data_IF_971977215355
#
_entry.id   IF_971977215355
#
_cell.length_a   1.000
_cell.length_b   1.000
_cell.length_c   1.000
_cell.angle_alpha   90.00
_cell.angle_beta   90.00
_cell.angle_gamma   90.00
#
_symmetry.space_group_name_H-M   'P 1'
#
loop_
_entity.id
_entity.type
_entity.pdbx_description
1 polymer ?
#
# COMPACT_ATOMS: atom_id res chain seq x y z
N UNK A 1 -7.93 8.11 25.74
CA UNK A 1 -6.71 8.40 25.65
C UNK A 1 -6.23 9.85 24.90
N UNK A 2 -5.18 9.91 25.31
CA UNK A 2 -4.77 11.28 24.59
C UNK A 2 -4.12 11.41 23.52
N UNK A 3 -3.93 12.07 22.24
CA UNK A 3 -3.10 12.61 21.52
C UNK A 3 -1.73 12.36 21.27
N UNK A 4 -1.30 12.56 21.92
CA UNK A 4 -0.12 12.54 22.57
C UNK A 4 0.88 11.28 23.04
N UNK A 5 0.14 10.68 23.55
CA UNK A 5 0.21 9.35 23.89
C UNK A 5 0.36 8.07 22.85
N UNK A 6 -0.49 8.44 22.04
CA UNK A 6 -0.32 7.39 20.74
C UNK A 6 0.56 7.13 20.33
N UNK A 7 0.85 5.76 19.86
CA UNK A 7 1.93 5.18 18.81
C UNK A 7 1.02 4.90 17.53
N UNK A 8 1.07 5.18 16.65
CA UNK A 8 0.81 5.30 15.00
C UNK A 8 1.99 4.63 14.04
N UNK A 9 1.24 3.28 13.65
CA UNK A 9 1.93 2.80 12.70
C UNK A 9 1.31 2.58 11.33
N UNK A 10 1.28 3.07 10.06
CA UNK A 10 0.70 3.19 8.65
C UNK A 10 1.39 2.04 8.31
N UNK A 11 0.09 1.42 7.96
CA UNK A 11 0.16 0.29 6.61
C UNK A 11 -0.16 0.32 5.52
N UNK A 12 -0.53 1.48 5.11
CA UNK A 12 -0.12 1.92 3.47
C UNK A 12 0.44 3.61 3.35
N UNK A 13 1.40 3.88 2.79
CA UNK A 13 1.99 4.80 2.41
C UNK A 13 2.25 4.46 0.90
N UNK A 14 3.18 5.67 0.39
CA UNK A 14 4.05 5.86 -0.60
C UNK A 14 5.28 6.33 -0.95
N UNK A 15 6.06 5.33 -1.90
CA UNK A 15 7.86 5.59 -1.82
C UNK A 15 7.67 6.31 -3.41
N UNK A 16 8.15 7.79 -3.57
CA UNK A 16 8.77 7.53 -5.24
C UNK A 16 10.25 7.09 -5.24
N UNK A 17 10.53 6.46 -5.86
CA UNK A 17 12.15 5.99 -5.99
C UNK A 17 12.77 6.80 -6.64
N UNK A 18 14.28 6.52 -5.94
CA UNK A 18 15.26 7.45 -6.48
C UNK A 18 16.13 6.47 -7.54
N UNK A 19 16.68 7.95 -8.54
CA UNK A 19 17.07 7.86 -9.62
C UNK A 19 18.28 6.70 -9.61
N UNK A 20 18.49 6.51 -8.40
CA UNK A 20 19.82 5.51 -7.89
C UNK A 20 19.53 3.78 -7.62
N UNK A 21 18.17 4.15 -7.70
CA UNK A 21 17.95 2.61 -6.99
C UNK A 21 17.76 0.98 -7.48
N UNK A 22 18.85 1.27 -8.87
CA UNK A 22 18.78 0.14 -9.54
C UNK A 22 20.60 0.45 -9.82
N UNK A 23 21.14 1.49 -9.27
CA UNK A 23 22.92 1.26 -9.13
C UNK A 23 23.38 0.32 -8.56
N UNK A 24 24.05 -0.50 -9.42
CA UNK A 24 25.16 -1.87 -8.61
C UNK A 24 24.57 -2.80 -8.12
N UNK A 25 22.91 -2.78 -8.02
CA UNK A 25 21.81 -4.18 -7.98
C UNK A 25 21.46 -4.94 -8.80
N UNK A 26 21.79 -4.27 -10.20
CA UNK A 26 21.16 -5.19 -11.46
C UNK A 26 22.64 -5.64 -11.88
N UNK A 27 22.72 -7.05 -12.65
CA UNK A 27 23.47 -7.91 -12.98
C UNK A 27 24.18 -7.00 -14.28
N UNK A 28 25.68 -7.18 -14.18
CA UNK A 28 26.18 -6.24 -15.62
C UNK A 28 25.58 -6.53 -16.91
N UNK A 29 25.38 -7.73 -17.03
CA UNK A 29 24.82 -7.96 -18.27
C UNK A 29 23.03 -7.44 -18.56
N UNK A 30 22.64 -6.59 -18.05
CA UNK A 30 21.31 -5.39 -17.86
C UNK A 30 21.58 -4.05 -17.69
N UNK A 31 23.04 -3.79 -17.19
CA UNK A 31 23.07 -2.76 -16.87
C UNK A 31 22.51 -1.55 -17.48
N UNK A 32 23.02 -1.84 -19.23
CA UNK A 32 22.53 -1.25 -20.18
C UNK A 32 20.99 -0.85 -20.66
N UNK A 33 20.11 -1.94 -20.13
CA UNK A 33 18.41 -1.94 -19.81
C UNK A 33 17.88 -1.75 -18.58
N UNK A 34 18.71 -1.26 -17.43
CA UNK A 34 18.31 -0.32 -16.45
C UNK A 34 17.57 1.02 -16.58
N UNK A 35 16.26 0.56 -15.62
CA UNK A 35 15.16 1.88 -15.97
C UNK A 35 15.94 3.21 -15.75
N UNK A 36 16.11 3.90 -16.55
CA UNK A 36 16.76 5.71 -16.00
C UNK A 36 15.55 7.01 -15.80
N UNK A 37 15.89 7.71 -14.63
CA UNK A 37 15.13 8.61 -14.54
C UNK A 37 15.34 9.86 -14.88
N UNK A 38 15.06 10.61 -16.14
CA UNK A 38 15.97 11.23 -17.33
C UNK A 38 15.24 12.76 -16.85
N UNK A 39 15.42 13.78 -17.04
CA UNK A 39 15.04 15.19 -17.66
C UNK A 39 14.85 15.31 -18.98
N UNK A 40 13.81 15.60 -19.68
CA UNK A 40 13.11 15.84 -20.59
C UNK A 40 13.66 17.57 -21.23
N UNK A 41 13.77 17.39 -22.89
CA UNK A 41 13.86 18.53 -23.02
C UNK A 41 13.08 19.96 -22.29
N UNK A 42 11.79 19.64 -22.68
CA UNK A 42 10.98 20.41 -21.20
C UNK A 42 10.58 20.78 -20.26
N UNK A 43 11.76 20.12 -19.63
CA UNK A 43 12.04 20.62 -17.81
C UNK A 43 11.44 19.56 -17.43
N UNK A 44 10.40 18.38 -18.12
CA UNK A 44 9.94 17.43 -16.95
C UNK A 44 10.19 16.10 -17.13
N UNK A 45 10.13 15.59 -16.35
CA UNK A 45 10.93 14.39 -15.68
C UNK A 45 10.32 12.81 -16.10
N UNK A 46 10.58 12.12 -16.79
CA UNK A 46 10.44 10.52 -17.09
C UNK A 46 10.96 9.39 -16.73
N UNK A 47 10.79 8.17 -16.24
CA UNK A 47 11.46 7.06 -16.57
C UNK A 47 11.26 6.40 -17.71
N UNK A 48 12.57 6.07 -18.38
CA UNK A 48 12.65 5.25 -19.83
C UNK A 48 13.18 3.80 -19.47
N UNK A 49 11.95 2.94 -19.71
CA UNK A 49 12.47 1.60 -19.49
C UNK A 49 11.78 1.05 -20.97
N UNK A 50 12.66 0.03 -21.15
CA UNK A 50 11.89 -1.05 -22.19
C UNK A 50 11.39 0.05 -23.63
N UNK A 51 12.07 0.77 -23.93
CA UNK A 51 12.20 1.78 -25.28
C UNK A 51 10.83 2.69 -24.63
N UNK A 52 10.43 2.30 -23.46
CA UNK A 52 8.80 3.63 -23.20
C UNK A 52 9.42 4.73 -22.06
N UNK A 53 8.80 6.04 -22.26
CA UNK A 53 8.70 7.06 -21.34
C UNK A 53 7.43 6.67 -20.63
N UNK A 54 7.88 6.80 -19.36
CA UNK A 54 6.59 6.56 -18.37
C UNK A 54 6.93 8.13 -17.65
N UNK A 55 5.50 9.04 -17.74
CA UNK A 55 5.70 10.44 -17.19
C UNK A 55 5.33 10.43 -16.38
N UNK A 56 3.82 9.71 -15.74
CA UNK A 56 3.46 9.82 -14.82
C UNK A 56 4.59 8.86 -13.28
N UNK A 57 5.45 10.19 -12.08
CA UNK A 57 6.83 9.79 -12.20
C UNK A 57 6.72 9.57 -10.40
N UNK A 58 5.19 9.93 -10.42
CA UNK A 58 5.52 10.00 -8.82
C UNK A 58 3.81 10.09 -8.38
N UNK A 59 2.61 9.57 -8.65
CA UNK A 59 1.57 9.25 -8.48
C UNK A 59 1.07 9.38 -7.14
N UNK A 60 0.89 10.78 -7.87
CA UNK A 60 -0.20 11.98 -7.17
C UNK A 60 0.67 12.12 -5.55
N UNK A 61 2.06 12.31 -5.40
CA UNK A 61 2.32 12.77 -4.62
C UNK A 61 2.67 14.08 -4.33
N UNK A 62 1.37 14.66 -3.57
CA UNK A 62 1.40 15.95 -3.30
C UNK A 62 1.50 16.41 -2.24
N UNK A 63 1.84 15.87 -0.79
CA UNK A 63 1.78 16.35 0.26
C UNK A 63 2.28 17.74 0.36
N UNK A 64 2.38 18.41 1.12
CA UNK A 64 2.77 19.78 1.51
C UNK A 64 2.70 20.58 0.68
N UNK A 65 1.66 20.66 -0.56
CA UNK A 65 1.17 21.21 -1.47
C UNK A 65 -0.28 22.20 -0.53
N UNK A 66 -1.01 23.00 -1.31
CA UNK A 66 -1.90 23.54 -1.13
C UNK A 66 -2.99 22.74 -1.68
N UNK A 67 -4.68 22.54 -1.15
CA UNK A 67 -5.24 21.52 -1.75
C UNK A 67 -5.95 21.83 -3.31
N UNK A 68 -5.72 23.05 -3.66
CA UNK A 68 -5.97 23.51 -5.10
C UNK A 68 -4.62 23.10 -6.07
N UNK A 69 -4.30 22.26 -5.72
CA UNK A 69 -2.89 21.88 -6.68
C UNK A 69 -2.80 20.27 -6.37
N UNK A 70 -3.50 19.46 -5.76
CA UNK A 70 -3.39 18.45 -5.42
C UNK A 70 -3.90 17.33 -6.77
N UNK A 71 -4.89 18.28 -7.51
CA UNK A 71 -5.57 17.20 -8.62
C UNK A 71 -4.21 17.40 -10.05
N UNK A 72 -3.48 18.29 -9.44
CA UNK A 72 -2.15 18.19 -10.81
C UNK A 72 -0.59 17.24 -10.36
N UNK A 73 -0.81 15.94 -10.98
CA UNK A 73 0.32 15.51 -10.88
C UNK A 73 2.08 15.87 -10.83
N UNK A 74 2.71 15.74 -10.23
CA UNK A 74 4.07 15.89 -10.41
C UNK A 74 4.70 15.79 -11.40
N UNK A 75 5.46 17.12 -12.20
CA UNK A 75 5.91 16.57 -13.39
C UNK A 75 7.40 16.67 -13.68
N UNK A 76 8.20 17.21 -12.39
CA UNK A 76 9.75 17.20 -12.07
C UNK A 76 9.56 16.78 -10.58
N UNK A 77 11.06 16.43 -10.32
CA UNK A 77 11.67 16.02 -8.94
C UNK A 77 11.32 17.11 -7.35
N UNK A 78 11.58 18.71 -8.17
CA UNK A 78 11.34 19.71 -7.37
C UNK A 78 10.19 19.86 -6.68
N UNK A 79 9.03 19.56 -7.88
CA UNK A 79 7.66 19.19 -7.80
C UNK A 79 7.57 18.58 -6.21
N UNK A 80 8.28 17.66 -6.03
CA UNK A 80 7.84 16.75 -4.86
C UNK A 80 8.58 17.13 -3.41
N UNK A 81 8.24 16.34 -2.77
CA UNK A 81 8.61 16.91 -1.53
C UNK A 81 9.99 15.93 -1.08
N UNK A 82 11.07 16.38 -0.65
CA UNK A 82 12.16 15.40 -0.37
C UNK A 82 11.58 14.35 0.94
N UNK A 83 10.77 13.90 1.56
CA UNK A 83 10.34 12.84 2.54
C UNK A 83 9.60 11.72 1.52
N UNK A 84 9.29 12.42 0.25
CA UNK A 84 8.61 10.88 -0.41
C UNK A 84 10.22 10.27 -1.42
N UNK A 85 10.96 10.28 -1.54
CA UNK A 85 12.27 10.40 -1.89
C UNK A 85 13.43 10.00 -1.46
N UNK A 86 14.01 10.30 -0.16
CA UNK A 86 14.68 10.26 0.65
C UNK A 86 14.33 9.73 2.05
N UNK A 87 14.85 8.77 2.59
CA UNK A 87 14.26 8.07 3.41
C UNK A 87 14.56 9.04 5.17
N UNK A 88 15.71 9.71 4.87
CA UNK A 88 16.26 10.50 6.49
C UNK A 88 15.19 11.15 5.73
N UNK A 89 14.92 12.56 5.18
CA UNK A 89 13.65 13.40 4.78
C UNK A 89 12.40 12.66 5.55
N UNK A 90 12.25 11.66 4.82
CA UNK A 90 10.63 10.52 5.10
C UNK A 90 10.48 10.77 6.59
N UNK A 91 11.93 9.97 7.57
CA UNK A 91 11.49 9.88 8.83
C UNK A 91 11.24 10.91 9.41
N UNK A 92 11.80 12.01 9.33
CA UNK A 92 11.54 13.97 9.46
C UNK A 92 10.11 14.11 9.13
N UNK A 93 9.34 13.86 8.02
CA UNK A 93 8.10 14.20 7.98
C UNK A 93 7.33 13.38 8.75
N UNK A 94 8.07 11.45 9.14
CA UNK A 94 6.60 11.03 9.88
C UNK A 94 6.68 11.50 11.36
N UNK A 95 8.01 11.80 11.82
CA UNK A 95 8.15 12.54 13.14
C UNK A 95 7.41 13.66 13.32
N UNK A 96 7.36 15.01 12.29
CA UNK A 96 6.73 15.84 11.98
C UNK A 96 5.06 15.49 12.10
N UNK A 97 4.49 14.37 11.58
CA UNK A 97 3.01 14.03 11.61
C UNK A 97 2.76 13.24 12.94
N UNK A 98 4.26 12.47 13.84
CA UNK A 98 4.36 11.76 14.74
C UNK A 98 3.45 10.29 14.57
N UNK A 99 4.30 9.98 13.20
CA UNK A 99 4.00 8.64 12.96
C UNK A 99 5.37 7.60 13.15
N UNK A 100 5.40 6.50 13.62
CA UNK A 100 6.49 5.63 14.18
C UNK A 100 6.80 4.75 13.01
N UNK A 101 6.18 4.15 12.63
CA UNK A 101 6.17 3.36 11.48
C UNK A 101 5.54 3.62 10.17
N UNK A 102 5.70 2.87 9.14
CA UNK A 102 5.20 3.26 7.76
C UNK A 102 5.89 1.88 7.05
N UNK A 103 4.40 0.90 6.20
CA UNK A 103 4.81 0.58 5.20
C UNK A 103 4.87 1.22 3.69
N UNK A 104 5.28 1.36 3.03
CA UNK A 104 5.43 1.97 1.60
C UNK A 104 5.35 1.29 0.74
N UNK A 105 4.22 0.89 -0.14
CA UNK A 105 4.05 0.49 -1.20
C UNK A 105 4.66 1.21 -3.05
N UNK A 106 5.37 0.84 -3.65
CA UNK A 106 6.09 1.71 -5.12
C UNK A 106 4.78 2.42 -5.84
N UNK A 107 5.96 3.15 -6.14
CA UNK A 107 4.74 3.92 -7.14
C UNK A 107 5.71 3.78 -8.83
N UNK A 108 7.11 3.40 -9.65
CA UNK A 108 7.64 3.61 -10.46
C UNK A 108 6.93 2.13 -11.36
N UNK A 109 7.24 0.58 -10.12
CA UNK A 109 7.10 -0.31 -10.13
C UNK A 109 5.18 -0.63 -10.80
N UNK A 110 4.43 0.40 -10.09
CA UNK A 110 3.46 0.61 -10.11
C UNK A 110 3.24 -0.18 -8.70
N UNK A 111 2.19 -0.39 -8.47
CA UNK A 111 1.49 -1.22 -6.80
C UNK A 111 2.51 -2.63 -6.88
N UNK A 112 1.94 -3.70 -7.91
CA UNK A 112 2.64 -4.83 -7.15
C UNK A 112 3.71 -5.08 -8.84
N UNK A 113 4.39 -4.41 -9.30
CA UNK A 113 5.78 -4.69 -9.89
C UNK A 113 4.72 -4.96 -11.93
N UNK A 114 3.58 -4.25 -12.03
CA UNK A 114 3.07 -4.89 -13.34
C UNK A 114 3.50 -4.39 -14.56
N UNK A 115 4.53 -3.28 -14.52
CA UNK A 115 5.38 -2.66 -14.92
C UNK A 115 6.63 -3.37 -15.77
N UNK A 116 6.78 -4.51 -15.22
CA UNK A 116 7.90 -5.42 -15.49
C UNK A 116 7.67 -6.38 -16.26
N UNK A 117 6.13 -6.60 -16.05
CA UNK A 117 5.29 -7.64 -16.87
C UNK A 117 5.34 -7.60 -18.35
N UNK A 118 5.82 -6.19 -19.20
CA UNK A 118 5.83 -5.93 -20.42
C UNK A 118 6.94 -6.12 -20.82
N UNK A 119 8.17 -6.78 -19.82
CA UNK A 119 9.74 -7.28 -20.53
C UNK A 119 9.54 -8.80 -21.16
N UNK A 120 10.21 -8.61 -21.80
CA UNK A 120 9.92 -10.05 -22.85
C UNK A 120 11.33 -10.83 -22.40
N UNK A 121 12.02 -10.47 -21.91
CA UNK A 121 12.76 -10.96 -21.10
C UNK A 121 13.15 -11.09 -19.62
N UNK A 122 12.55 -12.34 -19.36
CA UNK A 122 11.68 -13.01 -18.05
C UNK A 122 13.27 -13.13 -16.97
N UNK A 123 14.40 -12.97 -17.49
CA UNK A 123 15.43 -13.22 -16.56
C UNK A 123 15.77 -11.45 -15.82
N UNK A 124 15.59 -10.45 -17.16
CA UNK A 124 15.56 -9.44 -16.98
C UNK A 124 15.14 -8.75 -16.07
N UNK A 125 13.51 -9.19 -16.56
CA UNK A 125 12.29 -8.48 -15.63
C UNK A 125 12.55 -9.08 -14.14
N UNK A 126 12.95 -10.32 -13.75
CA UNK A 126 13.19 -10.42 -12.60
C UNK A 126 14.64 -10.06 -12.02
N UNK A 127 15.13 -9.57 -12.69
CA UNK A 127 16.66 -9.05 -12.37
C UNK A 127 16.31 -7.61 -11.63
N UNK A 128 15.07 -6.53 -12.56
CA UNK A 128 14.91 -5.34 -12.06
C UNK A 128 14.01 -5.26 -11.12
N UNK A 129 13.05 -6.42 -10.61
CA UNK A 129 12.24 -6.48 -9.49
C UNK A 129 13.22 -7.26 -8.63
N UNK A 130 14.07 -8.06 -8.52
CA UNK A 130 15.16 -7.84 -7.16
C UNK A 130 16.08 -7.06 -7.08
N UNK A 131 16.05 -6.02 -7.84
CA UNK A 131 17.10 -4.89 -7.46
C UNK A 131 15.83 -3.76 -6.76
N UNK A 132 14.69 -3.66 -7.41
CA UNK A 132 13.70 -3.11 -6.35
C UNK A 132 13.47 -3.54 -4.80
N UNK A 133 13.41 -4.68 -4.91
CA UNK A 133 13.31 -5.42 -3.90
C UNK A 133 14.47 -5.23 -2.69
N UNK A 134 15.66 -5.48 -3.10
CA UNK A 134 16.97 -5.30 -2.20
C UNK A 134 17.41 -4.06 -2.10
N UNK A 135 17.15 -3.17 -2.97
CA UNK A 135 17.16 -1.90 -2.32
C UNK A 135 16.11 -1.11 -1.31
N UNK A 136 14.86 -1.64 -1.81
CA UNK A 136 13.72 -1.71 -0.62
C UNK A 136 14.60 -1.75 0.90
N UNK A 137 14.45 -3.04 0.98
CA UNK A 137 15.26 -3.87 1.89
C UNK A 137 16.51 -3.17 2.65
N UNK A 138 17.26 -3.25 1.82
CA UNK A 138 18.50 -2.19 2.14
C UNK A 138 18.58 -1.31 2.68
N UNK A 139 18.00 -0.31 2.01
CA UNK A 139 18.16 1.38 2.27
C UNK A 139 17.44 1.98 2.69
N UNK A 140 15.96 1.59 1.95
CA UNK A 140 14.91 2.08 2.15
C UNK A 140 14.38 2.15 3.57
N UNK A 141 14.32 0.61 4.26
CA UNK A 141 13.60 0.16 5.19
C UNK A 141 14.72 0.08 6.46
N UNK A 142 16.34 -0.61 5.71
CA UNK A 142 17.32 -0.83 6.35
C UNK A 142 18.10 0.34 6.93
N UNK A 143 18.13 1.14 6.51
CA UNK A 143 18.97 2.67 7.42
C UNK A 143 18.24 3.09 7.99
N UNK A 144 17.06 3.00 8.55
CA UNK A 144 16.57 3.31 9.82
C UNK A 144 15.68 2.26 10.57
N UNK A 145 15.91 1.35 11.52
CA UNK A 145 15.31 0.46 11.66
C UNK A 145 14.46 0.48 12.60
N UNK A 146 13.12 0.18 12.79
CA UNK A 146 12.53 0.23 13.18
C UNK A 146 11.16 1.02 13.06
N UNK A 147 11.83 1.74 11.48
CA UNK A 147 10.54 2.96 11.05
C UNK A 147 9.48 3.15 10.19
N UNK A 148 10.39 1.45 8.86
CA UNK A 148 9.60 1.10 7.88
C UNK A 148 9.64 -0.16 8.15
N UNK A 149 8.11 -1.00 7.64
CA UNK A 149 7.79 -2.36 7.32
C UNK A 149 8.07 -2.53 6.16
N UNK A 150 9.05 -3.76 5.56
CA UNK A 150 9.52 -3.68 4.59
C UNK A 150 8.49 -4.52 3.26
N UNK A 151 7.90 -3.97 2.21
CA UNK A 151 7.19 -4.16 1.28
C UNK A 151 7.74 -5.15 0.15
N UNK A 152 7.53 -6.29 -0.27
CA UNK A 152 8.09 -6.62 -1.45
C UNK A 152 7.58 -6.78 -2.57
N UNK A 153 7.68 -6.78 -4.06
CA UNK A 153 7.23 -6.72 -5.11
C UNK A 153 7.08 -8.29 -5.99
N UNK A 154 5.75 -8.81 -6.35
CA UNK A 154 5.76 -9.94 -7.05
C UNK A 154 6.35 -10.10 -8.40
N UNK A 155 6.93 -11.07 -8.47
CA UNK A 155 7.38 -11.78 -10.03
C UNK A 155 5.90 -12.25 -10.76
N UNK A 156 4.97 -11.28 -11.33
CA UNK A 156 3.35 -11.58 -11.22
C UNK A 156 3.40 -12.78 -12.75
N UNK A 157 4.73 -12.70 -13.44
CA UNK A 157 4.25 -13.80 -14.17
C UNK A 157 5.09 -15.46 -13.72
N UNK A 158 5.84 -15.42 -12.76
CA UNK A 158 6.27 -16.29 -12.09
C UNK A 158 5.76 -16.72 -10.26
N UNK A 159 4.47 -17.26 -10.65
CA UNK A 159 4.28 -17.94 -9.21
C UNK A 159 5.55 -18.88 -8.03
N UNK A 160 6.27 -19.59 -8.69
CA UNK A 160 7.21 -20.12 -8.26
C UNK A 160 8.40 -19.52 -8.16
N UNK A 161 8.97 -18.96 -8.77
CA UNK A 161 10.23 -17.50 -8.40
C UNK A 161 9.42 -16.57 -7.36
N UNK A 162 8.38 -16.39 -7.52
CA UNK A 162 7.66 -15.19 -6.18
C UNK A 162 7.25 -15.96 -5.11
N UNK A 163 7.49 -17.26 -4.83
CA UNK A 163 7.22 -18.10 -3.55
C UNK A 163 8.75 -18.11 -3.05
N UNK A 164 9.39 -18.52 -3.79
CA UNK A 164 11.05 -18.84 -3.28
C UNK A 164 11.16 -17.47 -2.44
N UNK A 165 11.37 -15.93 -3.83
CA UNK A 165 11.45 -14.91 -3.37
C UNK A 165 11.11 -14.26 -1.85
N UNK A 166 9.73 -15.05 -1.35
CA UNK A 166 8.87 -14.72 -0.26
C UNK A 166 9.91 -15.44 0.73
N UNK A 167 10.11 -16.31 0.36
CA UNK A 167 11.10 -17.39 1.39
C UNK A 167 12.35 -16.11 1.83
N UNK A 168 13.32 -16.33 1.04
CA UNK A 168 14.10 -15.60 0.98
C UNK A 168 14.25 -14.31 1.84
N UNK A 169 12.85 -13.41 1.48
CA UNK A 169 12.73 -11.81 2.46
C UNK A 169 12.36 -12.27 3.53
N UNK A 170 11.44 -13.41 3.87
CA UNK A 170 10.85 -13.59 5.27
C UNK A 170 12.00 -14.42 6.24
N UNK A 171 13.03 -14.52 6.04
CA UNK A 171 14.58 -14.93 6.47
C UNK A 171 15.08 -13.28 6.33
N UNK A 172 14.81 -12.30 6.16
CA UNK A 172 15.62 -10.77 6.25
C UNK A 172 14.30 -10.10 7.58
N UNK A 173 13.11 -10.58 8.08
CA UNK A 173 12.13 -10.39 8.05
C UNK A 173 11.25 -8.96 7.56
N UNK A 174 11.26 -9.31 6.01
CA UNK A 174 10.29 -9.13 4.97
C UNK A 174 9.42 -10.10 5.17
N UNK A 175 8.00 -9.68 6.24
CA UNK A 175 6.89 -10.08 6.04
C UNK A 175 5.21 -9.49 5.34
N UNK A 176 5.52 -8.81 4.22
CA UNK A 176 4.79 -8.43 3.33
C UNK A 176 5.05 -8.14 1.94
N UNK A 177 4.21 -8.78 1.22
CA UNK A 177 4.41 -8.61 -0.26
C UNK A 177 2.86 -8.17 -1.03
N UNK A 178 3.47 -7.05 -1.92
CA UNK A 178 2.23 -6.53 -2.73
C UNK A 178 1.60 -7.08 -3.84
N UNK A 179 0.02 -7.23 -4.51
CA UNK A 179 -0.12 -8.22 -5.16
C UNK A 179 -1.72 -7.37 -5.53
N UNK A 180 -1.79 -8.03 -6.80
CA UNK A 180 -2.90 -7.48 -7.64
C UNK A 180 -4.48 -7.99 -6.69
N UNK A 181 -4.99 -6.77 -7.29
CA UNK A 181 -6.08 -6.86 -6.49
C UNK A 181 -7.76 -7.93 -7.30
N UNK A 182 -6.87 -7.72 -8.92
CA UNK A 182 -7.74 -8.60 -9.63
C UNK A 182 -6.66 -8.97 -10.70
N UNK A 183 -6.02 -9.58 -10.43
CA UNK A 183 -4.59 -10.00 -11.46
C UNK A 183 -5.14 -10.95 -13.27
N UNK A 184 -6.52 -11.13 -12.88
CA UNK A 184 -7.47 -11.84 -14.38
C UNK A 184 -7.38 -10.09 -15.06
N UNK A 185 -7.76 -8.87 -14.42
CA UNK A 185 -7.60 -7.76 -15.29
C UNK A 185 -6.35 -7.18 -16.01
N UNK A 186 -5.12 -8.04 -15.48
CA UNK A 186 -3.89 -7.89 -15.83
C UNK A 186 -3.70 -8.96 -16.82
N UNK A 187 -4.51 -9.98 -17.35
CA UNK A 187 -4.40 -10.66 -18.14
C UNK A 187 -3.68 -11.92 -17.45
N UNK A 188 -3.79 -12.03 -16.67
CA UNK A 188 -3.19 -13.36 -16.45
C UNK A 188 -4.46 -14.40 -15.14
N UNK A 189 -3.94 -15.35 -14.73
CA UNK A 189 -5.20 -16.60 -14.38
C UNK A 189 -5.54 -15.66 -13.11
N UNK A 190 -7.35 -16.05 -13.24
CA UNK A 190 -7.70 -15.55 -12.13
C UNK A 190 -7.74 -16.01 -10.66
N UNK A 191 -8.02 -15.70 -9.63
CA UNK A 191 -7.49 -15.98 -8.13
C UNK A 191 -8.53 -17.55 -7.98
N UNK A 192 -9.06 -17.70 -8.98
CA UNK A 192 -9.53 -19.21 -8.61
C UNK A 192 -8.75 -20.43 -9.30
N UNK A 193 -7.39 -19.99 -9.76
CA UNK A 193 -6.73 -20.82 -10.53
C UNK A 193 -6.11 -21.62 -9.27
N UNK A 194 -5.21 -22.73 -9.77
CA UNK A 194 -3.81 -23.53 -8.77
C UNK A 194 -2.69 -22.79 -9.48
N UNK A 195 -2.83 -21.70 -10.31
CA UNK A 195 -1.38 -20.85 -10.92
C UNK A 195 -0.89 -20.49 -10.07
N UNK A 196 -1.83 -20.01 -8.79
CA UNK A 196 -1.38 -19.28 -7.93
C UNK A 196 -0.74 -19.62 -6.36
N UNK A 197 -1.03 -21.30 -6.59
CA UNK A 197 -1.22 -21.88 -5.09
C UNK A 197 0.77 -22.37 -4.62
N UNK A 198 1.32 -22.10 -5.21
CA UNK A 198 2.95 -21.70 -4.56
C UNK A 198 3.53 -20.66 -4.47
N UNK A 199 2.43 -19.55 -4.29
CA UNK A 199 2.66 -18.26 -3.93
C UNK A 199 1.46 -18.11 -2.37
N UNK A 200 0.87 -18.65 -2.65
CA UNK A 200 -0.56 -18.56 -1.46
C UNK A 200 0.25 -19.51 -0.08
N UNK A 201 0.85 -20.63 -0.98
CA UNK A 201 1.63 -21.40 0.54
C UNK A 201 2.92 -20.62 0.66
N UNK A 202 3.61 -20.25 0.29
CA UNK A 202 4.88 -19.76 1.01
C UNK A 202 4.60 -18.44 1.38
N UNK A 203 3.25 -17.47 0.92
CA UNK A 203 3.02 -16.61 2.35
C UNK A 203 2.56 -17.20 3.49
N UNK A 204 0.99 -18.39 3.32
CA UNK A 204 1.54 -18.95 4.87
C UNK A 204 1.85 -19.72 5.32
N UNK A 205 3.04 -20.31 4.84
CA UNK A 205 4.00 -20.52 5.34
C UNK A 205 4.69 -20.40 6.29
N UNK A 206 5.46 -19.21 5.82
CA UNK A 206 6.06 -17.78 6.18
C UNK A 206 5.21 -16.67 7.08
N UNK A 207 4.09 -16.56 7.25
CA UNK A 207 3.20 -15.77 7.63
C UNK A 207 3.23 -14.22 6.96
N UNK A 208 3.69 -14.56 5.75
CA UNK A 208 3.95 -13.07 4.86
C UNK A 208 2.56 -12.43 4.25
N UNK A 209 2.04 -11.68 4.79
CA UNK A 209 0.63 -11.13 4.50
C UNK A 209 0.83 -9.89 3.09
N UNK A 210 -0.36 -10.83 2.49
CA UNK A 210 -0.06 -10.48 1.28
C UNK A 210 -1.48 -9.29 1.00
N UNK A 211 -0.76 -8.09 0.42
CA UNK A 211 -1.15 -6.83 0.52
C UNK A 211 -1.97 -6.24 -0.99
N UNK A 212 -3.18 -5.89 -1.30
CA UNK A 212 -3.85 -6.01 -2.38
C UNK A 212 -3.87 -3.87 -2.23
N UNK A 213 -3.43 -3.58 -3.27
CA UNK A 213 -4.10 -2.13 -2.89
C UNK A 213 -4.87 -1.90 -3.63
N UNK A 214 -6.04 -0.64 -3.63
CA UNK A 214 -6.89 -0.26 -4.66
C UNK A 214 -6.00 0.10 -6.00
N UNK A 215 -6.85 -0.04 -7.10
CA UNK A 215 -5.74 0.37 -8.05
C UNK A 215 -4.47 -0.76 -8.85
N UNK A 216 -4.29 -1.84 -8.08
CA UNK A 216 -3.23 -2.85 -8.18
C UNK A 216 -3.63 -3.56 -9.83
N UNK A 217 -4.91 -3.38 -10.08
CA UNK A 217 -5.20 -4.38 -11.24
C UNK A 217 -5.37 -3.37 -12.79
N UNK A 218 -4.83 -2.27 -11.98
CA UNK A 218 -4.38 -0.86 -13.49
C UNK A 218 -5.64 -0.55 -14.53
N UNK A 219 -6.87 -0.50 -13.83
CA UNK A 219 -8.11 -0.54 -13.91
C UNK A 219 -8.36 1.01 -13.09
N UNK A 220 -9.00 1.96 -13.64
CA UNK A 220 -9.78 3.23 -12.68
C UNK A 220 -11.41 2.76 -12.55
N UNK A 221 -11.70 2.72 -11.60
CA UNK A 221 -13.26 2.28 -11.41
C UNK A 221 -14.01 3.43 -12.36
N UNK A 222 -14.33 3.51 -12.94
CA UNK A 222 -15.21 5.00 -14.22
C UNK A 222 -16.41 4.03 -14.86
N UNK A 223 -17.33 4.82 -14.66
CA UNK A 223 -18.44 4.08 -15.24
C UNK A 223 -18.77 4.77 -17.20
N UNK A 224 -17.75 5.78 -17.30
CA UNK A 224 -17.83 6.52 -18.44
C UNK A 224 -16.77 7.09 -18.57
N UNK A 225 -16.02 7.69 -20.02
CA UNK A 225 -14.82 8.73 -20.14
C UNK A 225 -15.19 9.80 -19.83
N UNK A 226 -16.22 10.35 -19.46
CA UNK A 226 -16.82 11.86 -19.32
C UNK A 226 -17.27 11.97 -17.82
N UNK A 227 -17.05 10.58 -16.75
CA UNK A 227 -17.16 10.96 -15.64
C UNK A 227 -15.95 12.14 -15.24
N UNK A 228 -16.51 12.62 -13.73
CA UNK A 228 -16.01 13.37 -13.21
C UNK A 228 -15.52 12.34 -12.10
N UNK A 229 -14.25 13.25 -11.91
CA UNK A 229 -12.97 13.04 -10.80
C UNK A 229 -13.45 12.38 -9.59
N UNK A 230 -14.57 12.66 -8.69
CA UNK A 230 -15.45 12.76 -7.82
C UNK A 230 -15.99 11.27 -8.00
N UNK A 231 -16.62 10.87 -9.20
CA UNK A 231 -17.11 9.45 -9.54
C UNK A 231 -15.65 8.22 -9.09
N UNK A 232 -14.35 8.81 -9.38
CA UNK A 232 -13.37 8.06 -9.19
C UNK A 232 -13.25 7.70 -7.70
N UNK A 233 -12.68 8.56 -7.18
CA UNK A 233 -12.53 8.99 -5.80
C UNK A 233 -13.58 8.05 -5.06
N UNK A 234 -14.69 7.92 -5.59
CA UNK A 234 -16.07 7.62 -4.67
C UNK A 234 -15.87 6.19 -4.49
N UNK A 235 -15.69 5.56 -6.04
CA UNK A 235 -15.62 4.21 -6.85
C UNK A 235 -14.15 3.47 -6.00
N UNK A 236 -13.15 4.03 -5.89
CA UNK A 236 -11.89 3.31 -5.74
C UNK A 236 -11.98 2.48 -4.37
N UNK A 237 -12.64 3.22 -2.96
CA UNK A 237 -12.83 2.02 -1.73
C UNK A 237 -13.84 1.03 -2.34
N UNK A 238 -14.33 0.83 -3.22
CA UNK A 238 -15.60 -0.07 -3.12
C UNK A 238 -14.99 -0.93 -4.55
N UNK A 239 -13.87 -0.86 -5.21
CA UNK A 239 -12.98 -1.50 -6.21
C UNK A 239 -12.99 -2.93 -5.38
N UNK A 240 -12.06 -2.37 -3.85
CA UNK A 240 -12.22 -3.58 -3.29
C UNK A 240 -12.85 -4.47 -2.64
N UNK A 241 -14.11 -3.91 -2.65
CA UNK A 241 -15.45 -4.44 -2.53
C UNK A 241 -15.69 -5.89 -3.35
N UNK A 242 -15.37 -5.95 -4.58
CA UNK A 242 -15.43 -6.83 -5.56
C UNK A 242 -13.98 -7.96 -5.21
N UNK A 243 -12.50 -7.48 -5.06
CA UNK A 243 -11.69 -7.86 -4.62
C UNK A 243 -11.97 -8.90 -3.57
N UNK A 244 -12.55 -8.46 -2.45
CA UNK A 244 -12.91 -9.07 -1.00
C UNK A 244 -13.81 -10.24 -1.43
N UNK A 245 -14.92 -10.16 -2.12
CA UNK A 245 -15.75 -10.86 -2.64
C UNK A 245 -15.20 -12.06 -3.44
N UNK A 246 -13.92 -11.82 -4.38
CA UNK A 246 -13.19 -12.81 -5.13
C UNK A 246 -12.63 -13.93 -4.31
N UNK A 247 -11.62 -13.38 -3.33
CA UNK A 247 -10.96 -13.82 -2.49
C UNK A 247 -11.85 -14.56 -1.27
N UNK A 248 -13.09 -13.93 -0.54
CA UNK A 248 -13.93 -14.98 -0.22
C UNK A 248 -14.12 -16.69 -0.90
N UNK A 249 -15.12 -16.14 -2.15
CA UNK A 249 -15.13 -16.99 -2.85
C UNK A 249 -14.54 -17.89 -3.75
N UNK A 250 -13.55 -17.76 -3.56
CA UNK A 250 -11.95 -18.36 -4.25
C UNK A 250 -11.74 -19.78 -3.21
N UNK A 251 -10.79 -20.81 -3.68
CA UNK A 251 -10.91 -21.52 -2.70
C UNK A 251 -9.58 -21.59 -1.84
N UNK A 252 -9.05 -19.88 -1.99
CA UNK A 252 -7.83 -20.04 -1.22
C UNK A 252 -7.78 -19.90 -0.01
N UNK A 253 -8.75 -19.41 0.82
CA UNK A 253 -8.90 -19.23 2.57
C UNK A 253 -8.99 -20.89 2.81
N UNK A 254 -9.89 -21.49 1.70
CA UNK A 254 -10.13 -23.14 2.48
C UNK A 254 -8.73 -23.72 1.97
N UNK A 255 -7.64 -23.54 1.41
CA UNK A 255 -6.60 -24.20 0.92
C UNK A 255 -5.31 -23.67 1.70
N UNK A 256 -5.08 -22.37 2.22
CA UNK A 256 -4.18 -22.21 3.07
C UNK A 256 -4.26 -20.88 4.18
N UNK A 257 -5.29 -21.99 5.36
CA UNK A 257 -5.91 -21.89 6.27
C UNK A 257 -5.29 -20.47 7.32
N UNK A 258 -3.94 -20.41 7.08
CA UNK A 258 -3.27 -19.21 8.29
C UNK A 258 -2.68 -17.92 7.01
N UNK A 259 -3.09 -17.76 5.80
CA UNK A 259 -2.79 -16.91 4.97
C UNK A 259 -3.35 -15.75 5.94
N UNK A 260 -3.10 -14.39 5.34
CA UNK A 260 -3.46 -13.42 5.74
C UNK A 260 -3.72 -12.46 4.10
N UNK A 261 -4.67 -11.59 4.18
CA UNK A 261 -4.53 -10.12 3.15
C UNK A 261 -5.41 -9.04 4.00
N UNK A 262 -4.51 -8.58 3.80
CA UNK A 262 -4.62 -6.49 3.75
C UNK A 262 -5.17 -6.02 2.44
N UNK A 263 -6.25 -5.47 2.86
CA UNK A 263 -7.16 -4.53 1.72
C UNK A 263 -6.74 -3.26 2.04
N UNK A 264 -5.54 -2.86 1.50
CA UNK A 264 -5.09 -1.15 1.41
C UNK A 264 -5.72 -0.13 0.50
N UNK A 265 -6.13 0.49 1.41
CA UNK A 265 -7.11 1.94 1.08
C UNK A 265 -8.55 1.79 0.34
N UNK A 266 -8.93 0.53 1.51
CA UNK A 266 -10.41 0.36 1.07
C UNK A 266 -11.54 0.62 2.00
N UNK A 267 -10.80 1.52 3.06
CA UNK A 267 -12.08 1.65 4.18
C UNK A 267 -12.58 0.46 4.63
N UNK A 268 -13.34 0.67 5.74
CA UNK A 268 -13.90 -0.40 6.34
C UNK A 268 -15.34 -0.15 6.68
N UNK A 269 -16.34 1.14 6.21
CA UNK A 269 -17.63 1.53 6.44
C UNK A 269 -18.28 0.35 5.50
N UNK A 270 -18.28 -0.12 4.94
CA UNK A 270 -19.22 -0.94 4.05
C UNK A 270 -18.46 -2.52 4.40
N UNK A 271 -17.83 -2.86 5.28
CA UNK A 271 -17.64 -3.96 5.63
C UNK A 271 -18.93 -4.53 6.44
N UNK A 272 -19.77 -4.15 7.26
CA UNK A 272 -21.09 -4.59 7.79
C UNK A 272 -21.88 -5.14 6.97
N UNK A 273 -22.51 -4.35 6.07
CA UNK A 273 -22.84 -4.34 4.64
C UNK A 273 -22.86 -5.95 4.02
N UNK A 274 -21.13 -6.31 4.19
CA UNK A 274 -20.37 -7.02 3.19
C UNK A 274 -20.69 -8.54 3.94
N UNK A 275 -20.21 -8.03 5.26
CA UNK A 275 -20.51 -9.80 5.82
C UNK A 275 -21.58 -10.40 5.87
N UNK A 276 -22.75 -9.66 6.66
CA UNK A 276 -24.40 -9.97 6.32
C UNK A 276 -24.61 -10.19 4.88
N UNK A 277 -24.56 -9.49 3.67
CA UNK A 277 -24.52 -9.95 2.52
C UNK A 277 -24.37 -11.42 1.96
N UNK A 278 -23.05 -11.65 2.09
CA UNK A 278 -22.13 -12.73 2.35
C UNK A 278 -22.64 -13.88 2.37
N UNK A 279 -23.25 -13.75 3.93
CA UNK A 279 -23.91 -15.11 4.75
C UNK A 279 -25.35 -15.19 4.16
N UNK A 280 -26.18 -13.78 3.72
CA UNK A 280 -27.42 -14.11 3.06
C UNK A 280 -27.02 -14.88 1.89
N UNK A 281 -26.32 -14.19 1.12
CA UNK A 281 -26.31 -15.07 -0.09
C UNK A 281 -25.99 -16.78 -0.35
N UNK A 282 -25.16 -16.82 0.89
CA UNK A 282 -24.30 -18.20 0.80
C UNK A 282 -25.64 -19.23 1.58
N UNK A 283 -26.56 -19.23 2.05
CA UNK A 283 -27.56 -19.44 2.75
C UNK A 283 -28.49 -19.73 1.87
N UNK A 284 -28.59 -18.76 1.01
CA UNK A 284 -30.20 -18.82 -0.49
C UNK A 284 -29.44 -19.93 -1.41
N UNK A 285 -27.70 -19.83 -1.77
CA UNK A 285 -27.09 -19.94 -2.87
C UNK A 285 -26.74 -21.64 -3.06
N UNK A 286 -26.40 -22.17 -1.28
CA UNK A 286 -25.50 -23.52 -1.36
C UNK A 286 -26.56 -24.39 -1.64
N UNK A 287 -27.66 -25.01 -1.51
CA UNK A 287 -28.66 -25.70 -2.28
C UNK A 287 -28.45 -26.15 -3.31
N UNK A 288 -27.94 -25.33 -4.62
CA UNK A 288 -27.64 -25.54 -5.71
C UNK A 288 -26.63 -25.40 -6.26
N UNK A 289 -25.76 -24.06 -5.79
CA UNK A 289 -24.67 -23.64 -6.24
C UNK A 289 -23.33 -24.86 -6.07
N UNK A 290 -23.48 -25.85 -5.12
CA UNK A 290 -22.42 -26.76 -4.62
C UNK A 290 -21.26 -26.03 -3.35
N UNK A 291 -21.68 -24.99 -3.02
CA UNK A 291 -20.20 -24.21 -2.70
C UNK A 291 -20.60 -24.98 -0.81
N UNK A 292 -19.52 -25.47 -0.71
CA UNK A 292 -19.27 -26.26 0.63
C UNK A 292 -17.84 -24.99 1.66
N UNK A 293 -18.61 -24.95 2.84
CA UNK A 293 -18.04 -23.78 3.81
C UNK A 293 -17.10 -24.87 4.56
N UNK A 294 -17.88 -26.31 4.72
CA UNK A 294 -17.47 -26.89 5.87
C UNK A 294 -18.22 -26.57 7.20
N UNK A 295 -19.43 -25.79 7.05
CA UNK A 295 -20.53 -25.53 7.81
C UNK A 295 -20.00 -24.30 8.60
N UNK A 296 -19.45 -23.55 8.62
CA UNK A 296 -18.75 -22.35 8.32
C UNK A 296 -19.47 -20.83 7.70
N UNK A 297 -19.73 -20.13 7.89
CA UNK A 297 -20.29 -18.89 7.69
C UNK A 297 -19.49 -17.79 6.70
N UNK A 298 -19.71 -17.75 5.36
CA UNK A 298 -18.75 -16.68 4.78
C UNK A 298 -17.78 -15.44 5.51
N UNK A 299 -18.75 -14.60 6.76
CA UNK A 299 -18.49 -13.90 7.05
C UNK A 299 -17.64 -14.25 8.30
N UNK A 300 -17.47 -15.42 8.96
CA UNK A 300 -16.30 -16.09 9.86
C UNK A 300 -15.24 -16.21 8.95
N UNK A 301 -15.41 -16.87 7.45
CA UNK A 301 -14.06 -17.23 7.08
C UNK A 301 -12.70 -15.79 7.03
N UNK A 302 -13.96 -15.13 6.38
CA UNK A 302 -13.70 -13.36 6.19
C UNK A 302 -12.78 -12.99 6.80
N UNK A 303 -13.54 -12.50 8.33
CA UNK A 303 -12.88 -12.27 9.24
C UNK A 303 -11.58 -12.50 10.03
N UNK A 304 -11.42 -14.32 9.42
CA UNK A 304 -10.05 -14.09 9.75
C UNK A 304 -9.16 -14.38 8.77
N UNK A 305 -9.43 -14.08 7.85
CA UNK A 305 -7.95 -13.90 6.82
C UNK A 305 -7.70 -12.80 6.82
N UNK A 306 -9.01 -11.50 6.21
CA UNK A 306 -8.74 -10.39 6.06
C UNK A 306 -8.65 -9.07 6.77
N UNK A 307 -7.11 -8.40 6.78
CA UNK A 307 -6.71 -7.09 7.50
C UNK A 307 -7.48 -6.38 6.64
N UNK A 308 -7.89 -5.32 7.17
CA UNK A 308 -8.78 -4.35 7.05
C UNK A 308 -8.03 -2.52 7.34
N UNK A 309 -8.15 -1.83 6.16
CA UNK A 309 -7.15 -1.17 6.00
C UNK A 309 -8.06 0.54 5.93
N UNK A 310 -7.70 1.56 6.98
CA UNK A 310 -8.79 3.05 6.69
C UNK A 310 -7.82 3.75 6.69
N UNK A 311 -8.13 5.19 6.24
CA UNK A 311 -7.37 6.65 6.26
C UNK A 311 -8.24 7.02 7.46
N UNK A 312 -9.50 7.31 6.79
CA UNK A 312 -10.18 8.42 7.81
C UNK A 312 -11.79 7.86 7.62
N UNK A 313 -12.31 7.26 8.81
CA UNK A 313 -13.64 6.40 8.38
C UNK A 313 -14.50 5.96 10.06
N UNK A 314 -15.00 7.34 10.18
CA UNK A 314 -15.50 7.86 11.27
C UNK A 314 -17.25 6.68 10.79
N UNK A 315 -18.13 6.31 10.09
CA UNK A 315 -18.64 5.55 10.19
C UNK A 315 -17.80 3.82 10.04
N UNK A 316 -17.32 3.32 9.76
CA UNK A 316 -16.19 2.26 10.21
C UNK A 316 -16.11 2.00 10.99
N UNK A 317 -15.39 2.90 11.64
CA UNK A 317 -15.26 2.95 13.23
C UNK A 317 -16.17 2.96 14.54
N UNK A 318 -17.72 3.16 14.12
CA UNK A 318 -18.84 3.43 14.68
C UNK A 318 -19.28 2.16 14.79
N UNK A 319 -19.06 1.72 13.58
CA UNK A 319 -19.80 -0.09 13.14
C UNK A 319 -18.64 -1.00 13.55
N UNK A 320 -17.16 -0.48 14.26
CA UNK A 320 -15.99 -1.62 14.47
C UNK A 320 -16.60 -2.91 15.15
N UNK A 321 -17.65 -2.92 16.19
CA UNK A 321 -17.99 -4.00 16.72
C UNK A 321 -18.77 -5.15 15.71
N UNK A 322 -19.09 -4.99 14.43
CA UNK A 322 -19.33 -5.78 13.61
C UNK A 322 -18.16 -6.08 12.98
N UNK A 323 -16.75 -5.91 12.95
CA UNK A 323 -15.76 -6.45 12.61
C UNK A 323 -15.02 -7.19 13.40
N UNK A 324 -13.86 -8.52 12.87
CA UNK A 324 -12.88 -8.64 13.71
C UNK A 324 -11.96 -7.67 14.49
N UNK A 325 -11.92 -6.78 15.50
CA UNK A 325 -10.89 -5.50 15.78
C UNK A 325 -9.84 -5.54 15.38
N UNK A 326 -9.07 -7.46 15.66
CA UNK A 326 -8.08 -7.85 15.66
C UNK A 326 -7.34 -7.55 14.31
N UNK A 327 -8.10 -7.63 13.47
CA UNK A 327 -7.61 -7.27 11.82
C UNK A 327 -8.07 -5.69 11.64
N UNK A 328 -8.30 -4.76 11.92
CA UNK A 328 -7.93 -3.72 11.65
C UNK A 328 -7.31 -2.94 11.76
N UNK A 329 -6.78 -2.05 10.76
CA UNK A 329 -5.23 -1.52 11.06
C UNK A 329 -5.58 0.19 10.30
N UNK A 330 -4.69 0.92 10.98
CA UNK A 330 -5.02 2.25 10.04
C UNK A 330 -3.65 2.95 9.49
N UNK A 331 -4.17 3.37 8.33
CA UNK A 331 -3.03 3.87 7.45
C UNK A 331 -2.96 5.47 7.31
N UNK A 332 -2.10 6.40 6.62
CA UNK A 332 -1.65 7.10 6.37
C UNK A 332 -1.89 8.13 5.00
N UNK A 333 -1.63 6.76 4.09
CA UNK A 333 -1.61 7.06 2.87
C UNK A 333 -0.49 8.27 2.10
N UNK A 334 0.67 8.92 2.88
CA UNK A 334 1.24 9.66 2.40
C UNK A 334 2.58 9.30 1.20
N UNK A 335 2.47 9.97 0.22
CA UNK A 335 2.32 11.16 0.55
C UNK A 335 0.66 11.72 -1.03
N UNK A 336 0.10 10.97 -0.82
CA UNK A 336 -1.23 11.27 -1.85
C UNK A 336 -2.14 12.33 -1.50
N UNK A 337 -2.75 12.51 -2.31
CA UNK A 337 -3.78 13.78 -1.91
C UNK A 337 -4.71 13.53 -0.69
N UNK A 338 -5.03 12.25 -0.27
CA UNK A 338 -5.83 11.24 0.42
C UNK A 338 -5.21 11.12 1.50
N UNK A 339 -3.90 11.48 2.05
CA UNK A 339 -3.74 11.71 3.08
C UNK A 339 -3.76 12.31 3.92
N UNK A 340 -3.43 12.27 5.40
CA UNK A 340 -4.15 12.69 6.28
C UNK A 340 -2.65 13.40 7.14
N UNK A 341 -1.54 13.65 6.53
CA UNK A 341 -0.06 14.23 6.33
C UNK A 341 -0.86 15.82 6.52
N UNK A 342 -0.08 16.66 7.34
CA UNK A 342 0.72 16.50 8.58
C UNK A 342 0.31 16.45 10.18
N UNK A 343 -1.48 15.85 10.15
CA UNK A 343 -2.05 16.21 10.90
C UNK A 343 -3.09 14.73 11.51
N UNK A 344 -2.14 13.61 10.94
CA UNK A 344 -2.76 12.36 11.13
C UNK A 344 -3.24 12.07 12.53
N UNK A 345 -2.84 12.51 13.68
CA UNK A 345 -3.43 12.24 14.74
C UNK A 345 -4.46 12.67 15.11
N UNK A 346 -4.76 14.09 14.94
CA UNK A 346 -5.47 14.88 15.06
C UNK A 346 -6.97 14.64 13.87
N UNK A 347 -6.68 13.65 12.97
CA UNK A 347 -8.04 13.52 12.04
C UNK A 347 -8.26 12.31 12.82
N UNK A 348 -7.16 11.34 12.67
CA UNK A 348 -7.56 10.05 13.04
C UNK A 348 -8.86 10.03 14.82
N UNK A 349 -7.88 10.60 15.36
CA UNK A 349 -8.47 11.26 16.89
C UNK A 349 -10.00 11.64 16.76
N UNK A 350 -10.97 12.52 15.72
CA UNK A 350 -12.10 12.79 15.81
C UNK A 350 -13.21 11.51 15.68
N UNK A 351 -12.54 10.49 14.56
CA UNK A 351 -13.62 9.23 14.46
C UNK A 351 -13.06 8.33 15.63
N UNK A 352 -12.04 8.40 16.53
CA UNK A 352 -11.93 7.78 17.98
C UNK A 352 -12.57 7.77 18.89
N UNK A 353 -13.89 9.32 19.12
CA UNK A 353 -14.14 9.70 19.96
C UNK A 353 -15.33 8.62 20.85
N UNK A 354 -14.35 8.71 22.19
CA UNK A 354 -15.47 7.02 22.72
C UNK A 354 -14.98 6.08 22.58
N UNK A 355 -14.06 5.42 21.82
CA UNK A 355 -13.12 4.60 21.26
C UNK A 355 -12.44 4.28 22.81
N UNK A 356 -12.20 2.92 23.22
CA UNK A 356 -11.84 2.28 24.39
C UNK A 356 -10.24 2.18 23.80
N UNK A 357 -8.97 2.57 25.04
CA UNK A 357 -7.66 3.22 24.32
C UNK A 357 -7.34 1.79 24.65
N UNK A 358 -7.36 0.91 24.86
CA UNK A 358 -7.06 -0.75 24.37
C UNK A 358 -7.29 -1.04 22.53
N UNK A 359 -8.59 -0.77 22.53
CA UNK A 359 -9.02 -0.81 21.34
C UNK A 359 -8.46 0.39 19.96
N UNK A 360 -8.09 1.66 20.71
CA UNK A 360 -7.34 2.47 20.17
C UNK A 360 -6.02 2.00 19.67
N UNK A 361 -5.27 1.52 21.00
CA UNK A 361 -3.95 0.98 20.46
C UNK A 361 -3.73 -0.50 19.28
N UNK A 362 -4.73 -1.50 19.61
CA UNK A 362 -4.63 -2.44 18.46
C UNK A 362 -5.12 -2.03 17.03
N UNK A 363 -5.78 -1.10 16.72
CA UNK A 363 -5.89 -0.09 15.41
C UNK A 363 -4.64 0.61 14.57
N UNK A 364 -4.23 1.35 15.81
CA UNK A 364 -3.05 2.28 15.60
C UNK A 364 -2.13 2.10 15.36
N UNK A 365 -1.63 0.59 16.25
CA UNK A 365 -0.21 -0.05 16.14
C UNK A 365 0.17 -1.30 16.46
N UNK A 366 -0.83 -1.56 17.41
CA UNK A 366 -0.68 -3.59 17.13
C UNK A 366 -1.33 -4.86 16.75
N UNK A 367 -2.38 -4.30 15.61
CA UNK A 367 -2.52 -5.02 14.81
C UNK A 367 -1.62 -5.46 13.77
N UNK A 368 -1.27 -3.95 13.72
CA UNK A 368 -0.04 -3.78 12.35
C UNK A 368 1.50 -4.26 13.05
N UNK A 369 1.70 -4.37 13.81
CA UNK A 369 2.78 -4.85 14.61
C UNK A 369 2.68 -6.66 14.44
N UNK A 370 1.67 -6.93 15.06
CA UNK A 370 1.04 -8.31 15.15
C UNK A 370 1.45 -9.21 13.60
N UNK A 371 0.39 -8.33 12.73
CA UNK A 371 0.41 -9.05 11.57
C UNK A 371 1.35 -8.86 10.68
N UNK A 372 2.10 -7.75 10.55
CA UNK A 372 3.61 -7.94 9.91
C UNK A 372 4.82 -8.25 10.25
N UNK A 373 4.79 -9.02 11.29
CA UNK A 373 5.87 -9.22 12.77
C UNK A 373 7.23 -8.36 12.48
N UNK A 374 5.84 -7.13 12.73
CA UNK A 374 7.07 -6.19 12.94
C UNK A 374 7.07 -5.21 14.11
N UNK A 375 8.17 -5.34 15.17
CA UNK A 375 9.00 -4.62 16.23
C UNK A 375 9.36 -3.40 16.21
N UNK A 376 9.52 -2.33 16.17
CA UNK A 376 9.54 -1.22 16.57
C UNK A 376 10.68 -0.95 17.34
N UNK A 377 10.05 -1.20 19.25
CA UNK A 377 10.62 -1.39 20.15
C UNK A 377 11.95 -2.15 20.24
N UNK A 378 11.84 -3.45 19.71
CA UNK A 378 13.78 -3.71 19.39
C UNK A 378 14.63 -2.80 19.67
N UNK A 379 14.56 -1.69 18.50
CA UNK A 379 14.80 -0.53 18.21
C UNK A 379 14.90 0.70 18.65
N UNK A 380 13.42 1.34 19.06
CA UNK A 380 12.91 2.49 19.33
C UNK A 380 12.37 2.55 20.83
N UNK A 381 12.76 3.24 22.04
CA UNK A 381 11.86 2.70 23.24
C UNK A 381 10.61 3.33 23.05
N UNK A 382 9.61 2.49 23.71
CA UNK A 382 8.22 2.82 23.98
C UNK A 382 8.20 4.64 24.27
N UNK A 383 8.75 5.09 24.94
CA UNK A 383 8.13 6.85 25.24
C UNK A 383 8.94 7.20 24.48
N UNK A 384 9.69 7.05 23.78
CA UNK A 384 10.12 7.61 22.65
C UNK A 384 9.44 7.67 20.79
N UNK A 385 8.94 6.68 21.23
CA UNK A 385 7.48 5.81 20.39
C UNK A 385 6.26 6.66 20.02
N UNK A 386 5.51 7.55 21.09
CA UNK A 386 4.86 8.47 20.85
C UNK A 386 4.54 9.64 20.11
N UNK A 387 3.41 10.08 19.84
CA UNK A 387 3.32 11.16 19.19
C UNK A 387 3.93 12.52 19.14
N UNK A 388 3.88 12.52 20.76
CA UNK A 388 4.59 14.02 21.36
C UNK A 388 5.78 13.55 21.22
N UNK A 389 6.37 12.38 21.29
CA UNK A 389 7.98 12.41 21.51
C UNK A 389 8.68 12.39 20.12
N UNK A 390 8.04 11.82 19.26
CA UNK A 390 8.39 12.15 17.91
C UNK A 390 8.03 13.53 17.43
N UNK A 391 6.99 14.39 17.08
CA UNK A 391 7.23 15.47 17.36
C UNK A 391 8.02 16.48 17.97
N UNK A 392 8.32 16.26 18.64
CA UNK A 392 10.16 16.53 19.65
C UNK A 392 11.00 17.13 18.93
N UNK A 393 11.59 15.46 18.43
CA UNK A 393 12.39 15.17 17.55
C UNK A 393 12.27 15.91 16.03
N UNK A 394 11.29 16.44 15.48
CA UNK A 394 11.15 17.46 14.43
C UNK A 394 11.11 18.77 14.50
N UNK A 395 11.20 19.24 15.71
CA UNK A 395 11.07 20.51 16.00
C UNK A 395 12.00 20.94 14.67
N UNK A 396 11.25 22.03 14.12
CA UNK A 396 12.34 23.29 13.38
C UNK A 396 12.34 22.88 11.85
N UNK A 397 11.66 21.29 11.35
CA UNK A 397 11.41 20.78 10.34
C UNK A 397 10.28 21.62 9.72
N UNK A 398 10.04 22.06 8.56
CA UNK A 398 9.81 22.39 7.56
C UNK A 398 8.44 21.68 6.91
N UNK A 399 6.93 21.99 7.70
CA UNK A 399 5.96 20.98 7.17
C UNK A 399 5.09 22.30 6.60
N UNK A 400 5.68 23.29 6.44
CA UNK A 400 4.50 24.36 5.94
C UNK A 400 4.08 24.34 4.16
N UNK A 401 2.99 24.17 4.09
CA UNK A 401 2.52 24.45 2.37
C UNK A 401 2.89 24.89 1.54
N UNK A 402 3.32 25.00 0.43
CA UNK A 402 3.99 25.75 -0.74
C UNK A 402 3.26 25.03 -1.57
N UNK A 403 3.07 26.52 -2.83
CA UNK A 403 2.79 26.02 -3.78
C UNK A 403 3.78 26.10 -4.79
N UNK A 404 4.04 24.88 -5.57
CA UNK A 404 4.68 24.84 -6.78
C UNK A 404 4.05 24.76 -8.22
N UNK A 405 3.51 25.79 -8.47
CA UNK A 405 2.56 26.23 -9.41
C UNK A 405 4.54 27.05 -10.46
N UNK A 406 5.11 27.79 -9.95
CA UNK A 406 5.70 27.93 -10.35
C UNK A 406 7.14 27.77 -10.75
N UNK A 407 7.29 26.34 -10.26
CA UNK A 407 8.31 25.24 -10.62
C UNK A 407 7.37 24.49 -12.24
N UNK A 408 6.68 24.56 -12.58
CA UNK A 408 5.87 23.78 -13.43
C UNK A 408 6.78 24.55 -14.95
N UNK A 409 6.80 24.19 -16.27
CA UNK A 409 7.68 24.61 -17.36
C UNK A 409 5.88 25.14 -17.68
N UNK A 410 6.19 26.15 -18.32
CA UNK A 410 5.18 26.82 -19.22
C UNK A 410 3.89 25.90 -19.71
N UNK A 411 4.85 25.33 -20.38
CA UNK A 411 3.65 24.09 -21.36
C UNK A 411 2.77 22.66 -20.64
N UNK A 412 3.34 22.51 -19.69
CA UNK A 412 2.56 21.63 -18.85
C UNK A 412 1.81 22.22 -17.99
N UNK A 413 1.15 23.23 -17.84
CA UNK A 413 0.23 23.71 -17.29
C UNK A 413 -1.13 23.79 -17.79
N UNK A 414 -1.19 23.13 -18.43
CA UNK A 414 -2.69 22.73 -19.23
C UNK A 414 -3.24 21.50 -19.37
N UNK A 415 -2.50 20.70 -19.05
CA UNK A 415 -2.70 18.62 -18.68
C UNK A 415 -3.71 18.63 -17.45
N UNK A 416 -4.68 18.00 -17.77
CA UNK A 416 -5.40 17.56 -16.51
C UNK A 416 -4.91 16.25 -16.16
N UNK A 417 -4.99 15.66 -15.43
CA UNK A 417 -3.94 14.27 -14.69
C UNK A 417 -5.05 13.21 -14.97
N UNK A 418 -6.07 13.22 -16.24
CA UNK A 418 -6.25 11.82 -16.39
C UNK A 418 -6.28 11.26 -17.64
#
# INVERSE_FOLDING_TARGET
MNIDDMTLVSVDDHVIEPAHMFEGRVPTKYEDKTPRFVRRDDGTMAWRYNGQEILNTALNAVAGRPREEFGREPTCIEEIRTGCYDIGDRVRDMNANGVLGSLCFPSFPRFCGQLFMDTADRDEAAAMVRAYIDWHIEEWAGTHPGRIIPLAIPMMWDPEATAAEVRRLAALGCHAVSFSSSPYDLGLPSLYSEHWDPFWQACADEGTVVCMHLGSNSLPPITSPDAPIELVYTLSPVSLFASAADLLWSPIFRKFPTLKVALSEGGIGWLPYFLERVDYIYSHTKYWSGMDLGGRLPSEIFSEHVILCFIDDAVGIENRHHLNLDNITWECDYPHSDSTWPQAPEVLMKSMTGVPDDQIDKITHLNAMRHFQYDPFVHIPREQATVSALRAQAVGWDISIKSVKHLRPAEAQSGSAF
#
